data_IF_085525551449
#
_entry.id   IF_085525551449
#
_cell.length_a   1.000
_cell.length_b   1.000
_cell.length_c   1.000
_cell.angle_alpha   90.00
_cell.angle_beta   90.00
_cell.angle_gamma   90.00
#
_symmetry.space_group_name_H-M   'P 1'
#
loop_
_entity.id
_entity.type
_entity.pdbx_description
1 polymer ?
#
# COMPACT_ATOMS: atom_id res chain seq x y z
N UNK A 1 -31.93 -8.07 -11.95
CA UNK A 1 -32.71 -7.23 -10.79
C UNK A 1 -31.46 -7.25 -9.87
N UNK A 2 -30.80 -6.26 -9.35
CA UNK A 2 -29.73 -6.53 -8.37
C UNK A 2 -30.99 -6.05 -7.17
N UNK A 3 -30.96 -6.72 -6.29
CA UNK A 3 -31.68 -6.88 -5.07
C UNK A 3 -30.67 -6.12 -3.71
N UNK A 4 -30.92 -4.56 -3.93
CA UNK A 4 -30.10 -4.10 -3.28
C UNK A 4 -30.44 -4.55 -1.55
N UNK A 5 -29.82 -5.48 -1.27
CA UNK A 5 -29.04 -5.57 0.21
C UNK A 5 -28.60 -4.38 0.80
N UNK A 6 -29.77 -3.93 1.67
CA UNK A 6 -29.55 -2.80 2.73
C UNK A 6 -27.95 -2.36 3.26
N UNK A 7 -27.40 -1.42 3.03
CA UNK A 7 -26.14 -1.64 3.06
C UNK A 7 -25.59 -1.58 4.92
N UNK A 8 -24.55 -1.98 4.96
CA UNK A 8 -25.25 -2.79 6.92
C UNK A 8 -25.10 -1.28 8.03
N UNK A 9 -25.61 -1.55 8.62
CA UNK A 9 -25.71 -0.32 9.89
C UNK A 9 -24.32 0.08 10.47
N UNK A 10 -23.80 -0.64 10.24
CA UNK A 10 -22.06 -0.80 10.81
C UNK A 10 -21.16 -0.52 9.84
N UNK A 11 -21.09 -0.23 8.67
CA UNK A 11 -20.16 0.24 7.70
C UNK A 11 -19.10 1.53 8.17
N UNK A 12 -19.30 2.65 8.69
CA UNK A 12 -18.49 3.90 8.72
C UNK A 12 -17.98 3.23 10.36
N UNK A 13 -18.39 2.31 11.31
CA UNK A 13 -17.48 1.76 12.30
C UNK A 13 -16.73 0.57 11.90
N UNK A 14 -17.01 -0.22 10.61
CA UNK A 14 -15.77 -1.25 9.82
C UNK A 14 -14.51 -0.44 9.08
N UNK A 15 -14.76 0.79 8.61
CA UNK A 15 -14.10 1.86 8.13
C UNK A 15 -12.96 2.28 9.14
N UNK A 16 -13.69 2.82 9.98
CA UNK A 16 -12.73 3.31 11.16
C UNK A 16 -11.35 1.79 11.84
N UNK A 17 -12.48 0.95 12.11
CA UNK A 17 -11.65 -0.11 12.07
C UNK A 17 -10.38 -0.64 11.26
N UNK A 18 -10.84 -0.38 10.29
CA UNK A 18 -9.90 -0.60 9.02
C UNK A 18 -8.69 0.02 8.58
N UNK A 19 -8.98 1.47 9.29
CA UNK A 19 -7.75 2.34 9.30
C UNK A 19 -6.95 1.91 10.60
N UNK A 20 -7.27 1.33 11.59
CA UNK A 20 -6.82 1.61 12.52
C UNK A 20 -5.90 -0.08 12.78
N UNK A 21 -6.41 -1.15 11.73
CA UNK A 21 -5.76 -2.35 11.65
C UNK A 21 -4.34 -1.65 10.12
N UNK A 22 -4.41 -0.75 9.26
CA UNK A 22 -3.63 -0.13 8.52
C UNK A 22 -2.19 0.51 9.62
N UNK A 23 -1.95 0.50 10.79
CA UNK A 23 -1.13 0.68 11.30
C UNK A 23 -0.44 -0.86 11.82
N UNK A 24 0.97 -1.06 11.13
CA UNK A 24 1.69 -2.39 11.07
C UNK A 24 1.54 -2.97 12.50
N UNK A 25 0.88 -3.78 12.83
CA UNK A 25 1.42 -4.87 14.16
C UNK A 25 2.38 -5.51 13.79
N UNK A 26 3.22 -5.24 14.72
CA UNK A 26 5.21 -5.79 14.66
C UNK A 26 4.91 -7.62 14.89
N UNK A 27 4.86 -8.01 13.95
CA UNK A 27 4.74 -9.53 13.94
C UNK A 27 5.90 -9.89 14.28
N UNK A 28 5.51 -10.51 15.42
CA UNK A 28 7.31 -11.31 16.26
C UNK A 28 7.57 -12.51 15.38
N UNK A 29 8.83 -12.48 14.67
CA UNK A 29 9.36 -13.49 14.45
C UNK A 29 11.16 -13.28 14.90
N UNK A 30 11.76 -13.92 15.75
CA UNK A 30 12.56 -13.87 16.20
C UNK A 30 13.71 -14.93 15.62
N UNK A 31 15.20 -14.33 15.53
CA UNK A 31 16.11 -15.40 14.92
C UNK A 31 16.28 -15.20 12.95
N UNK A 32 17.72 -14.63 12.77
CA UNK A 32 19.58 -14.22 13.00
C UNK A 32 20.12 -13.89 12.13
N UNK A 33 21.18 -13.35 12.79
CA UNK A 33 22.03 -13.31 12.72
C UNK A 33 22.41 -11.86 11.49
N UNK A 34 23.59 -11.11 11.43
CA UNK A 34 23.81 -9.93 10.45
C UNK A 34 24.78 -10.14 9.61
N UNK A 35 24.78 -9.35 8.19
CA UNK A 35 25.57 -8.87 7.85
C UNK A 35 25.15 -7.60 6.69
N UNK A 36 26.64 -7.01 6.86
CA UNK A 36 26.19 -5.54 6.48
C UNK A 36 25.53 -5.16 5.54
N UNK A 37 24.86 -4.33 5.12
CA UNK A 37 24.59 -3.43 3.99
C UNK A 37 23.22 -2.58 3.90
N UNK A 38 23.70 -0.97 3.46
CA UNK A 38 22.99 -0.08 3.72
C UNK A 38 21.92 -0.12 3.79
N UNK A 39 21.68 0.90 4.78
CA UNK A 39 20.31 1.27 5.64
C UNK A 39 19.27 1.98 4.59
N UNK A 40 18.57 1.18 3.78
CA UNK A 40 16.94 1.83 3.72
C UNK A 40 16.17 1.27 4.73
N UNK A 41 16.07 2.64 5.49
CA UNK A 41 15.46 2.49 6.36
C UNK A 41 13.77 2.30 6.38
N UNK A 42 12.91 1.07 7.02
CA UNK A 42 12.03 0.99 6.70
C UNK A 42 11.00 2.30 7.08
N UNK A 43 10.62 3.28 6.94
CA UNK A 43 10.16 4.48 6.90
C UNK A 43 9.32 4.33 8.15
N UNK A 44 9.86 4.54 9.73
CA UNK A 44 8.55 4.48 10.55
C UNK A 44 7.49 4.81 9.68
N UNK A 45 6.07 3.92 10.21
CA UNK A 45 4.94 3.95 10.18
C UNK A 45 4.26 5.04 11.20
N UNK A 46 4.44 6.32 10.72
CA UNK A 46 3.34 7.85 10.78
C UNK A 46 2.80 7.55 9.91
N UNK A 47 1.40 7.24 10.59
CA UNK A 47 0.53 7.81 9.42
C UNK A 47 0.49 9.34 8.72
N UNK A 48 0.46 9.16 7.32
CA UNK A 48 0.88 10.60 7.05
C UNK A 48 -0.18 11.27 7.22
N UNK A 49 0.17 13.01 7.30
CA UNK A 49 -1.01 13.86 7.48
C UNK A 49 -2.11 13.47 6.74
N UNK A 50 -2.03 13.37 5.65
CA UNK A 50 -3.70 12.61 5.33
C UNK A 50 -4.70 12.00 5.79
N UNK A 51 -3.73 10.76 6.59
CA UNK A 51 -3.93 9.79 6.96
C UNK A 51 -4.95 10.20 8.55
N UNK A 52 -4.64 11.13 8.77
CA UNK A 52 -5.05 12.08 10.12
C UNK A 52 -6.34 12.79 9.92
N UNK A 53 -6.32 13.19 8.41
CA UNK A 53 -6.98 14.57 8.36
C UNK A 53 -8.43 13.79 7.65
N UNK A 54 -7.97 12.69 7.18
CA UNK A 54 -9.48 11.60 6.49
C UNK A 54 -9.39 10.55 8.00
N UNK A 55 -9.01 10.79 8.75
CA UNK A 55 -9.48 9.64 10.18
C UNK A 55 -10.64 10.61 10.69
N UNK A 56 -9.87 12.24 10.98
CA UNK A 56 -10.75 13.13 11.74
C UNK A 56 -11.86 13.20 10.95
N UNK A 57 -11.94 13.31 9.46
CA UNK A 57 -13.35 13.75 8.56
C UNK A 57 -14.20 12.29 8.80
N UNK A 58 -13.64 11.03 9.05
CA UNK A 58 -14.57 9.89 9.12
C UNK A 58 -15.00 10.00 10.25
N UNK A 59 -14.60 10.25 11.49
CA UNK A 59 -15.00 10.78 12.42
C UNK A 59 -16.00 11.81 12.64
N UNK A 60 -15.98 12.69 12.23
CA UNK A 60 -16.76 13.76 12.16
C UNK A 60 -18.08 13.24 11.63
N UNK A 61 -18.28 12.87 10.48
CA UNK A 61 -19.01 12.22 9.23
C UNK A 61 -19.86 11.07 10.62
N UNK A 62 -18.99 10.63 11.40
CA UNK A 62 -19.71 9.72 12.30
C UNK A 62 -20.51 10.16 13.08
N UNK A 63 -19.81 11.20 13.71
CA UNK A 63 -20.47 11.95 14.60
C UNK A 63 -21.63 12.39 14.65
N UNK A 64 -21.74 13.37 13.27
CA UNK A 64 -23.31 13.64 12.68
C UNK A 64 -24.24 12.84 11.91
N UNK A 65 -23.16 11.48 11.49
CA UNK A 65 -24.80 10.56 11.02
C UNK A 65 -25.73 9.95 12.23
N UNK A 66 -25.59 10.03 13.60
CA UNK A 66 -25.98 9.99 14.49
C UNK A 66 -27.19 10.36 15.01
N UNK A 67 -27.44 11.61 14.36
CA UNK A 67 -28.97 12.43 14.15
C UNK A 67 -29.56 12.69 13.21
N UNK A 68 -29.14 12.33 12.10
CA UNK A 68 -29.42 12.80 10.74
C UNK A 68 -31.05 11.49 10.64
N UNK A 69 -32.00 12.03 9.61
CA UNK A 69 -33.22 11.99 9.52
C UNK A 69 -33.14 10.46 9.08
N UNK A 70 -34.26 9.94 8.92
CA UNK A 70 -33.96 8.08 8.18
C UNK A 70 -33.82 8.02 6.78
N UNK A 71 -34.21 9.28 5.93
CA UNK A 71 -33.87 9.04 4.42
C UNK A 71 -32.21 9.46 4.42
N UNK A 72 -31.91 10.43 4.76
CA UNK A 72 -30.30 11.06 4.43
C UNK A 72 -29.44 10.24 5.06
N UNK A 73 -29.97 9.29 6.08
CA UNK A 73 -28.96 8.25 6.44
C UNK A 73 -28.68 6.94 5.51
N UNK A 74 -29.99 6.91 5.25
CA UNK A 74 -29.93 6.02 3.73
C UNK A 74 -28.93 5.98 2.81
N UNK A 75 -28.55 7.62 2.40
CA UNK A 75 -27.74 8.10 1.09
C UNK A 75 -26.04 8.03 2.24
N UNK A 76 -26.25 8.63 3.15
CA UNK A 76 -24.94 8.30 4.02
C UNK A 76 -24.69 7.19 3.52
N UNK A 77 -25.46 5.92 4.38
CA UNK A 77 -25.03 4.59 4.66
C UNK A 77 -24.46 3.76 3.21
N UNK A 78 -24.96 4.78 2.11
CA UNK A 78 -24.73 3.52 0.90
C UNK A 78 -23.27 4.29 0.68
N UNK A 79 -22.85 5.96 0.30
CA UNK A 79 -21.89 6.44 0.54
C UNK A 79 -20.51 5.86 0.88
N UNK A 80 -20.68 5.85 2.46
CA UNK A 80 -19.60 4.93 3.71
C UNK A 80 -19.37 3.69 2.61
N UNK A 81 -20.29 2.89 2.08
CA UNK A 81 -20.16 1.50 1.68
C UNK A 81 -19.28 1.40 0.63
N UNK A 82 -19.70 2.44 -0.68
CA UNK A 82 -19.23 2.98 -1.88
C UNK A 82 -17.50 3.03 -1.75
N UNK A 83 -17.58 3.89 -0.97
CA UNK A 83 -15.92 4.30 0.43
C UNK A 83 -14.86 3.16 0.72
N UNK A 84 -16.28 1.87 1.31
CA UNK A 84 -15.58 0.62 1.76
C UNK A 84 -14.63 0.12 0.66
N UNK A 85 -15.97 -0.36 -0.22
CA UNK A 85 -14.97 -1.09 -1.51
C UNK A 85 -14.33 -0.14 -2.11
N UNK A 86 -13.89 0.89 -2.39
CA UNK A 86 -13.28 1.32 -2.99
C UNK A 86 -12.06 1.35 -2.77
N UNK A 87 -12.07 1.65 -1.41
CA UNK A 87 -11.13 1.07 -0.33
C UNK A 87 -10.30 0.01 -0.50
N UNK A 88 -11.12 -1.17 -0.12
CA UNK A 88 -10.54 -2.89 -0.21
C UNK A 88 -10.09 -2.77 -2.02
N UNK A 89 -10.88 -2.09 -3.19
CA UNK A 89 -10.36 -2.83 -4.00
C UNK A 89 -9.00 -1.68 -4.66
N UNK A 90 -8.57 -0.80 -4.12
CA UNK A 90 -7.39 0.10 -4.39
C UNK A 90 -6.20 -0.89 -3.45
N UNK A 91 -6.35 -1.83 -2.23
CA UNK A 91 -5.54 -2.27 -1.74
C UNK A 91 -5.19 -3.39 -2.52
N UNK A 92 -6.29 -4.10 -3.03
CA UNK A 92 -6.33 -5.65 -3.91
C UNK A 92 -5.27 -5.32 -5.57
N UNK A 93 -5.81 -3.81 -6.00
CA UNK A 93 -5.16 -3.35 -7.18
C UNK A 93 -3.53 -2.89 -6.14
N UNK A 94 -3.15 -2.37 -5.64
CA UNK A 94 -2.03 -2.75 -5.03
C UNK A 94 -0.91 -3.87 -4.96
N UNK A 95 -1.33 -4.73 -4.61
CA UNK A 95 -1.20 -5.95 -4.51
C UNK A 95 -1.01 -6.66 -5.95
N UNK A 96 -1.95 -6.54 -6.72
CA UNK A 96 -1.90 -7.17 -7.83
C UNK A 96 -0.87 -6.75 -8.64
N UNK A 97 -0.72 -5.31 -8.61
CA UNK A 97 0.40 -4.55 -9.24
C UNK A 97 2.10 -4.41 -8.55
N UNK A 98 2.22 -4.77 -7.07
CA UNK A 98 3.05 -5.90 -6.85
C UNK A 98 3.80 -6.74 -7.68
N UNK A 99 2.61 -7.87 -7.57
CA UNK A 99 2.62 -9.17 -8.44
C UNK A 99 3.07 -8.94 -9.80
N UNK A 100 2.40 -8.40 -10.79
CA UNK A 100 2.22 -8.21 -11.88
C UNK A 100 3.38 -7.35 -12.01
N UNK A 101 4.49 -6.50 -11.62
CA UNK A 101 5.87 -5.91 -11.75
C UNK A 101 6.28 -6.34 -12.06
N UNK A 102 6.73 -6.16 -13.60
CA UNK A 102 8.14 -6.97 -14.33
C UNK A 102 9.45 -6.99 -13.79
N UNK A 103 10.09 -8.16 -14.52
CA UNK A 103 11.74 -7.80 -14.13
C UNK A 103 12.32 -6.63 -13.86
N UNK A 104 11.44 -5.94 -15.14
CA UNK A 104 11.92 -4.54 -15.03
C UNK A 104 11.94 -3.19 -13.61
N UNK A 105 10.93 -3.50 -12.88
CA UNK A 105 10.81 -2.79 -11.91
C UNK A 105 11.65 -3.50 -10.46
N UNK A 106 11.84 -4.28 -10.43
CA UNK A 106 12.53 -5.25 -9.45
C UNK A 106 14.08 -4.97 -9.53
N UNK A 107 14.33 -5.63 -10.61
CA UNK A 107 15.96 -5.25 -10.81
C UNK A 107 16.27 -4.33 -11.25
N UNK A 108 18.03 -4.00 -11.14
CA UNK A 108 18.24 -2.43 -11.84
C UNK A 108 18.96 -2.98 -13.24
N UNK A 109 18.74 -2.10 -13.94
CA UNK A 109 19.04 -2.04 -15.04
C UNK A 109 20.48 -3.24 -15.36
N UNK A 110 21.40 -2.80 -14.50
CA UNK A 110 22.45 -3.81 -14.74
C UNK A 110 21.96 -5.44 -14.25
N UNK A 111 21.64 -5.40 -13.37
CA UNK A 111 20.93 -6.86 -13.00
C UNK A 111 20.09 -7.12 -14.13
N UNK A 112 19.37 -7.16 -14.52
CA UNK A 112 18.41 -7.32 -15.41
C UNK A 112 19.64 -7.85 -17.22
N UNK A 113 20.45 -6.85 -17.31
CA UNK A 113 21.79 -7.23 -18.32
C UNK A 113 22.45 -8.29 -17.72
N UNK A 114 23.19 -8.31 -16.64
CA UNK A 114 23.75 -9.52 -16.43
C UNK A 114 22.80 -10.66 -16.78
N UNK A 115 21.58 -10.90 -16.10
CA UNK A 115 20.44 -11.67 -16.24
C UNK A 115 20.52 -12.33 -17.86
N UNK A 116 20.26 -11.40 -18.86
CA UNK A 116 19.76 -11.48 -20.25
C UNK A 116 21.49 -11.97 -20.80
N UNK A 117 22.33 -11.58 -20.40
CA UNK A 117 23.57 -12.38 -20.78
C UNK A 117 24.18 -13.42 -20.28
N UNK A 118 23.55 -14.04 -19.01
CA UNK A 118 23.56 -15.25 -18.41
C UNK A 118 22.50 -16.13 -19.42
N UNK A 119 21.65 -16.13 -19.63
CA UNK A 119 20.68 -16.53 -20.78
C UNK A 119 21.20 -16.96 -21.86
N UNK A 120 21.90 -15.94 -22.89
CA UNK A 120 22.54 -16.44 -23.81
C UNK A 120 23.75 -16.87 -23.69
N UNK A 121 24.19 -17.22 -22.36
CA UNK A 121 25.28 -17.91 -22.33
C UNK A 121 26.79 -17.66 -22.37
N UNK A 122 26.37 -16.19 -21.91
CA UNK A 122 27.49 -14.98 -22.31
C UNK A 122 27.76 -14.30 -20.79
N UNK A 123 28.94 -13.98 -20.53
CA UNK A 123 29.40 -13.33 -19.17
C UNK A 123 29.63 -12.12 -19.09
N UNK A 124 28.66 -11.20 -18.68
CA UNK A 124 29.39 -9.53 -18.49
C UNK A 124 30.23 -9.37 -18.19
N UNK A 125 30.99 -8.08 -18.25
CA UNK A 125 32.41 -7.38 -17.63
C UNK A 125 31.57 -6.50 -16.75
N UNK A 126 32.74 -6.81 -15.17
CA UNK A 126 32.55 -6.33 -13.63
C UNK A 126 32.69 -4.74 -14.41
N UNK A 127 31.90 -3.87 -14.28
CA UNK A 127 32.06 -2.64 -14.53
C UNK A 127 32.17 -2.09 -13.42
N UNK A 128 33.27 -1.51 -12.88
CA UNK A 128 33.77 -1.20 -11.40
C UNK A 128 33.34 0.41 -11.51
N UNK A 129 32.30 0.67 -10.08
CA UNK A 129 31.49 1.85 -10.71
C UNK A 129 32.21 2.98 -10.48
N UNK A 130 33.61 3.02 -10.02
CA UNK A 130 34.50 4.22 -9.42
C UNK A 130 35.07 4.21 -10.85
N UNK A 131 35.06 3.58 -11.78
CA UNK A 131 35.91 4.04 -13.08
C UNK A 131 34.93 5.14 -14.43
N UNK A 132 33.26 4.96 -13.72
CA UNK A 132 32.47 5.79 -15.00
C UNK A 132 32.34 6.78 -13.54
N UNK A 133 32.55 6.90 -12.60
CA UNK A 133 32.39 8.43 -11.98
C UNK A 133 33.75 8.90 -12.33
N UNK A 134 35.21 8.86 -12.87
CA UNK A 134 35.97 9.36 -13.08
C UNK A 134 36.34 9.35 -14.84
N UNK A 135 35.43 8.66 -15.18
CA UNK A 135 35.20 9.59 -16.66
C UNK A 135 33.66 10.33 -17.07
N UNK A 136 33.09 10.77 -15.81
CA UNK A 136 31.85 11.96 -16.42
C UNK A 136 32.45 13.16 -15.67
N UNK A 137 33.62 13.33 -15.24
CA UNK A 137 34.34 14.53 -14.88
C UNK A 137 35.24 14.98 -16.06
#
# INVERSE_FOLDING_TARGET
MSSASAPPLHVLRGILRLMKKSAPSKSASASSAPVASAAVQPRSSQPTNAQLTLHQNIMSQYRLSRYLPPQKAVIQRQIAYDFYILKRDLKERARLHELDQGADEKLSPKELSRRAAARAGLQLPEFDSEEEARRME
#
